data_IF_731593761063
#
_entry.id   IF_731593761063
#
_cell.length_a   1.000
_cell.length_b   1.000
_cell.length_c   1.000
_cell.angle_alpha   90.00
_cell.angle_beta   90.00
_cell.angle_gamma   90.00
#
_symmetry.space_group_name_H-M   'P 1'
#
loop_
_entity.id
_entity.type
_entity.pdbx_description
1 polymer ?
#
# COMPACT_ATOMS: atom_id res chain seq x y z
N UNK A 1 -2.08 -8.58 -11.79
CA UNK A 1 -3.13 -8.62 -10.38
C UNK A 1 -4.11 -7.62 -9.53
N UNK A 2 -2.98 -6.99 -9.65
CA UNK A 2 -3.86 -5.36 -9.17
C UNK A 2 -4.71 -4.71 -10.28
N UNK A 3 -4.27 -4.48 -11.83
CA UNK A 3 -5.21 -4.18 -12.27
C UNK A 3 -6.49 -5.01 -12.31
N UNK A 4 -6.34 -6.24 -11.94
CA UNK A 4 -7.76 -6.44 -11.98
C UNK A 4 -8.66 -6.51 -11.01
N UNK A 5 -7.99 -6.27 -10.01
CA UNK A 5 -8.91 -5.70 -8.52
C UNK A 5 -9.27 -4.63 -8.80
N UNK A 6 -8.93 -3.79 -9.39
CA UNK A 6 -9.13 -2.28 -9.51
C UNK A 6 -10.29 -2.34 -10.40
N UNK A 7 -10.25 -2.94 -11.63
CA UNK A 7 -11.47 -2.96 -12.78
C UNK A 7 -12.38 -4.19 -12.31
N UNK A 8 -12.15 -5.06 -11.22
CA UNK A 8 -13.21 -5.14 -10.64
C UNK A 8 -14.29 -4.85 -9.72
N UNK A 9 -13.62 -3.90 -8.33
CA UNK A 9 -14.56 -3.30 -7.97
C UNK A 9 -15.10 -2.66 -8.43
N UNK A 10 -14.45 -1.67 -9.31
CA UNK A 10 -15.74 -1.05 -10.53
C UNK A 10 -16.79 -2.07 -11.38
N UNK A 11 -16.59 -2.69 -11.51
CA UNK A 11 -17.46 -3.40 -12.00
C UNK A 11 -18.93 -4.25 -11.21
N UNK A 12 -18.27 -4.62 -10.23
CA UNK A 12 -18.60 -5.36 -9.09
C UNK A 12 -20.18 -3.89 -8.43
N UNK A 13 -19.32 -3.14 -8.38
CA UNK A 13 -19.50 -1.71 -7.46
C UNK A 13 -21.15 -1.34 -8.74
N UNK A 14 -20.61 -1.28 -10.06
CA UNK A 14 -21.80 -0.73 -10.90
C UNK A 14 -22.88 -1.56 -11.20
N UNK A 15 -22.66 -3.12 -10.97
CA UNK A 15 -23.88 -4.45 -11.09
C UNK A 15 -24.54 -4.31 -10.09
N UNK A 16 -24.31 -3.90 -9.07
CA UNK A 16 -24.84 -4.21 -7.40
C UNK A 16 -25.73 -2.36 -7.44
N UNK A 17 -24.85 -1.05 -7.85
CA UNK A 17 -25.60 -0.30 -7.25
C UNK A 17 -25.49 0.72 -9.11
N UNK A 18 -26.37 0.40 -9.69
CA UNK A 18 -26.56 0.98 -11.19
C UNK A 18 -26.27 2.76 -10.87
N UNK A 19 -26.98 3.34 -10.27
CA UNK A 19 -27.51 4.22 -10.46
C UNK A 19 -26.17 5.04 -9.34
N UNK A 20 -25.34 4.52 -8.77
CA UNK A 20 -24.17 5.27 -7.98
C UNK A 20 -23.29 5.85 -9.08
N UNK A 21 -23.07 6.91 -8.79
CA UNK A 21 -22.18 7.36 -9.42
C UNK A 21 -20.33 7.29 -8.51
N UNK A 22 -19.66 6.13 -8.58
CA UNK A 22 -18.85 5.98 -8.00
C UNK A 22 -17.18 6.61 -8.22
N UNK A 23 -16.58 7.60 -7.64
CA UNK A 23 -15.62 8.00 -8.25
C UNK A 23 -14.80 7.14 -7.31
N UNK A 24 -13.59 6.10 -8.25
CA UNK A 24 -12.37 5.19 -7.19
C UNK A 24 -11.02 6.37 -7.37
N UNK A 25 -10.53 6.43 -6.86
CA UNK A 25 -9.22 6.90 -6.67
C UNK A 25 -8.08 5.73 -5.96
N UNK A 26 -6.88 5.85 -6.70
CA UNK A 26 -6.11 4.81 -6.02
C UNK A 26 -4.68 5.28 -5.85
N UNK A 27 -4.17 5.04 -4.59
CA UNK A 27 -2.68 5.57 -4.05
C UNK A 27 -1.76 4.30 -3.57
N UNK A 28 -0.43 4.37 -4.15
CA UNK A 28 0.34 2.83 -4.16
C UNK A 28 1.52 3.49 -2.99
N UNK A 29 1.54 3.44 -1.46
CA UNK A 29 2.82 3.38 -0.80
C UNK A 29 3.42 1.35 -0.92
N UNK A 30 4.65 1.50 -1.80
CA UNK A 30 5.65 0.42 -1.82
C UNK A 30 6.39 0.64 -1.00
N UNK A 31 6.65 -0.25 0.31
CA UNK A 31 7.54 -0.03 1.38
C UNK A 31 8.15 -1.13 1.42
N UNK A 32 9.40 -1.47 2.00
CA UNK A 32 10.57 -2.16 2.62
C UNK A 32 10.76 -1.73 3.97
N UNK A 33 12.09 -2.66 4.62
CA UNK A 33 13.12 -1.70 5.49
C UNK A 33 13.67 -0.32 5.43
N UNK A 34 13.91 -0.08 6.51
CA UNK A 34 13.74 1.61 6.59
C UNK A 34 15.91 2.07 5.95
N UNK A 35 16.45 0.56 6.13
CA UNK A 35 17.78 0.51 5.42
C UNK A 35 17.80 0.03 3.95
N UNK A 36 17.00 -0.27 3.34
CA UNK A 36 17.16 -0.39 2.31
C UNK A 36 17.25 0.76 1.14
N UNK A 37 17.84 0.49 0.29
CA UNK A 37 18.35 2.10 -0.79
C UNK A 37 16.89 3.08 -1.12
N UNK A 38 15.70 2.19 -1.56
CA UNK A 38 14.34 3.08 -1.81
C UNK A 38 13.73 2.06 -0.62
N UNK A 39 13.64 2.82 0.18
CA UNK A 39 12.83 2.20 1.52
C UNK A 39 11.51 2.54 1.56
N UNK A 40 10.36 3.51 0.91
CA UNK A 40 9.15 4.11 0.54
C UNK A 40 9.67 4.71 -0.72
N UNK A 41 8.48 4.12 -2.02
CA UNK A 41 7.75 4.65 -3.20
C UNK A 41 6.59 4.66 -3.23
N UNK A 42 6.20 5.92 -3.57
CA UNK A 42 4.82 6.14 -3.27
C UNK A 42 4.36 6.93 -5.14
N UNK A 43 2.80 6.89 -5.11
CA UNK A 43 2.06 7.11 -6.22
C UNK A 43 0.99 7.66 -5.41
N UNK A 44 0.29 9.07 -5.55
CA UNK A 44 -0.60 9.90 -4.92
C UNK A 44 -2.00 9.62 -5.52
N UNK A 45 -2.84 9.84 -5.06
CA UNK A 45 -4.13 9.43 -5.29
C UNK A 45 -4.66 9.77 -6.82
N UNK A 46 -4.99 9.29 -7.63
CA UNK A 46 -5.25 9.14 -9.06
C UNK A 46 -6.33 8.44 -9.41
N UNK A 47 -7.37 8.98 -10.62
CA UNK A 47 -7.95 8.13 -11.23
C UNK A 47 -7.79 7.51 -12.28
N UNK A 48 -6.99 7.57 -12.92
CA UNK A 48 -6.48 7.33 -14.01
C UNK A 48 -5.69 5.26 -13.56
N UNK A 49 -6.01 4.80 -13.74
CA UNK A 49 -5.31 3.28 -13.76
C UNK A 49 -4.35 3.11 -14.01
N UNK A 50 -3.82 3.82 -15.53
CA UNK A 50 -3.03 3.80 -16.48
C UNK A 50 -1.36 4.07 -15.64
N UNK A 51 -1.84 5.38 -14.82
CA UNK A 51 -0.38 5.87 -14.05
C UNK A 51 -0.43 4.88 -13.07
N UNK A 52 -1.73 3.95 -11.80
CA UNK A 52 -0.77 3.26 -11.36
C UNK A 52 -0.07 1.82 -11.59
N UNK A 53 -0.58 1.50 -12.72
CA UNK A 53 0.13 0.88 -13.46
C UNK A 53 1.39 0.63 -13.73
N UNK A 54 2.00 1.92 -14.25
CA UNK A 54 3.16 2.42 -14.64
C UNK A 54 3.89 2.40 -13.62
N UNK A 55 3.15 3.33 -12.68
CA UNK A 55 4.20 2.81 -11.16
C UNK A 55 4.38 1.09 -10.22
N UNK A 56 3.56 0.41 -10.63
CA UNK A 56 3.30 -0.59 -9.83
C UNK A 56 4.65 -1.45 -11.37
N UNK A 57 4.71 -1.22 -12.20
CA UNK A 57 5.68 -1.66 -13.10
C UNK A 57 7.27 -1.25 -13.11
N UNK A 58 7.34 -0.12 -12.43
CA UNK A 58 8.82 0.31 -11.42
C UNK A 58 8.98 -0.37 -10.13
N UNK A 59 8.18 -1.14 -9.61
CA UNK A 59 8.84 -1.68 -8.22
C UNK A 59 8.85 -3.02 -8.33
N UNK A 60 10.05 -3.24 -8.03
CA UNK A 60 11.02 -4.39 -7.79
C UNK A 60 11.16 -5.15 -7.12
N UNK A 61 10.61 -6.14 -6.22
CA UNK A 61 11.22 -7.08 -5.05
C UNK A 61 12.49 -6.90 -4.82
N UNK A 62 13.10 -6.71 -4.08
CA UNK A 62 14.40 -6.51 -3.19
C UNK A 62 15.04 -6.31 -2.14
N UNK A 63 15.46 -6.83 -1.08
CA UNK A 63 15.75 -6.61 0.22
C UNK A 63 16.44 -8.17 0.28
N UNK A 64 16.02 -8.41 1.83
CA UNK A 64 16.37 -9.69 2.63
C UNK A 64 17.25 -10.01 3.74
N UNK A 65 17.44 -8.91 4.37
CA UNK A 65 18.41 -8.70 5.57
C UNK A 65 17.83 -9.45 6.62
N UNK A 66 16.90 -8.90 8.04
CA UNK A 66 16.08 -9.40 8.08
C UNK A 66 14.51 -9.58 7.95
N UNK A 67 13.54 -10.09 8.88
CA UNK A 67 11.96 -11.15 8.62
C UNK A 67 11.87 -9.34 8.47
N UNK A 68 11.11 -8.62 9.54
CA UNK A 68 10.57 -7.40 9.33
C UNK A 68 10.19 -6.64 8.78
N UNK A 69 9.68 -5.83 8.21
CA UNK A 69 9.47 -4.60 7.53
C UNK A 69 9.00 -3.26 8.09
N UNK A 70 8.91 -2.29 7.74
CA UNK A 70 8.43 -0.64 8.06
C UNK A 70 7.47 -0.73 7.97
N UNK A 71 6.13 -1.67 8.28
CA UNK A 71 4.97 -1.23 8.51
C UNK A 71 4.33 -0.08 9.24
N UNK A 72 4.97 0.26 9.74
CA UNK A 72 4.79 1.62 11.01
C UNK A 72 4.49 2.98 9.84
N UNK A 73 6.59 2.70 9.17
CA UNK A 73 6.62 3.99 8.05
C UNK A 73 6.02 4.13 6.92
N UNK A 74 5.54 2.98 6.75
CA UNK A 74 4.45 2.88 5.64
C UNK A 74 3.12 3.57 5.60
N UNK A 75 2.55 3.33 6.92
CA UNK A 75 1.40 3.59 7.63
C UNK A 75 1.14 5.34 7.94
N UNK A 76 2.78 5.87 8.07
CA UNK A 76 2.41 7.39 8.51
C UNK A 76 2.98 8.19 6.73
N UNK A 77 3.27 7.47 5.84
CA UNK A 77 3.82 8.16 4.78
C UNK A 77 2.18 7.67 4.16
N UNK A 78 1.21 6.60 4.46
CA UNK A 78 -0.18 6.76 3.61
C UNK A 78 -0.66 8.33 4.13
N UNK A 79 -0.92 8.63 5.25
CA UNK A 79 -1.48 10.07 6.42
C UNK A 79 -0.77 10.88 5.52
N UNK A 80 0.38 11.09 4.76
CA UNK A 80 0.79 12.21 4.22
C UNK A 80 -0.13 12.72 2.74
N UNK A 81 -0.50 11.34 1.83
CA UNK A 81 -1.19 11.60 0.94
C UNK A 81 -2.24 12.27 0.88
N UNK A 82 -3.18 12.66 -0.68
CA UNK A 82 -4.00 13.84 -0.64
C UNK A 82 -5.35 12.71 -0.57
N UNK A 83 -5.69 12.38 0.51
CA UNK A 83 -6.83 12.01 1.13
C UNK A 83 -8.37 12.68 0.79
N UNK A 84 -9.37 12.07 0.00
CA UNK A 84 -10.63 12.77 -0.37
C UNK A 84 -11.05 13.35 1.01
N UNK A 85 -12.22 14.48 0.96
CA UNK A 85 -12.32 14.71 2.19
C UNK A 85 -13.91 13.89 2.60
N UNK A 86 -13.82 12.46 1.36
CA UNK A 86 -15.30 11.81 1.95
C UNK A 86 -15.06 11.07 3.45
N UNK A 87 -16.41 10.04 3.33
CA UNK A 87 -16.19 9.58 4.83
C UNK A 87 -15.58 8.27 4.37
N UNK A 88 -15.44 7.83 2.93
CA UNK A 88 -15.00 6.49 2.75
C UNK A 88 -13.58 6.58 2.35
N UNK A 89 -13.22 5.69 2.95
CA UNK A 89 -11.69 5.47 3.20
C UNK A 89 -11.27 4.49 3.88
N UNK A 90 -9.68 3.95 2.58
CA UNK A 90 -9.60 2.43 2.85
C UNK A 90 -7.57 2.35 2.53
N UNK A 91 -7.29 1.58 3.68
CA UNK A 91 -6.03 1.16 3.45
C UNK A 91 -5.97 -0.06 3.16
N UNK A 92 -5.40 -0.84 2.63
CA UNK A 92 -5.37 -2.07 2.51
C UNK A 92 -3.54 -2.93 2.42
N UNK A 93 -3.37 -3.54 3.88
CA UNK A 93 -1.93 -3.76 3.88
C UNK A 93 -1.80 -5.46 3.12
N UNK A 94 -0.43 -4.72 2.80
CA UNK A 94 -0.69 -6.36 1.83
C UNK A 94 0.89 -6.63 2.41
N UNK A 95 1.41 -7.57 2.98
CA UNK A 95 2.45 -7.92 3.11
C UNK A 95 2.60 -9.87 4.05
N UNK A 96 3.47 -10.26 3.43
CA UNK A 96 4.22 -11.58 4.24
C UNK A 96 4.87 -11.73 5.16
N UNK A 97 5.66 -10.24 5.39
CA UNK A 97 5.95 -10.05 6.82
C UNK A 97 5.55 -9.36 7.83
N UNK A 98 6.10 -9.87 9.13
CA UNK A 98 5.53 -8.86 9.94
C UNK A 98 5.98 -7.74 10.24
N UNK A 99 5.69 -6.62 11.11
CA UNK A 99 6.18 -5.17 10.99
C UNK A 99 7.17 -5.38 12.20
N UNK A 100 7.96 -4.03 12.21
CA UNK A 100 9.42 -4.66 13.40
C UNK A 100 8.48 -3.92 15.06
N UNK A 101 8.73 -4.66 15.77
CA UNK A 101 8.02 -3.62 17.16
C UNK A 101 7.58 -5.16 18.00
N UNK A 102 7.09 -5.24 19.07
CA UNK A 102 6.24 -6.40 19.92
C UNK A 102 5.05 -6.30 19.61
N UNK A 103 4.47 -5.26 18.93
CA UNK A 103 3.40 -5.00 18.95
C UNK A 103 2.43 -5.67 17.17
N UNK A 104 3.29 -5.72 16.74
CA UNK A 104 3.24 -6.29 14.87
C UNK A 104 4.23 -7.28 14.87
N UNK A 105 5.48 -8.02 16.15
CA UNK A 105 5.82 -8.94 15.75
C UNK A 105 5.94 -9.28 16.93
N UNK A 106 5.34 -10.78 16.85
CA UNK A 106 5.24 -11.86 18.04
C UNK A 106 6.99 -12.41 18.07
N UNK A 107 7.86 -12.30 16.75
CA UNK A 107 9.05 -13.03 17.19
C UNK A 107 10.20 -12.48 16.98
N UNK A 108 10.88 -11.65 18.04
CA UNK A 108 11.38 -10.45 18.31
C UNK A 108 13.26 -11.07 17.93
N UNK A 109 13.54 -12.59 17.57
CA UNK A 109 14.49 -12.89 17.39
C UNK A 109 14.90 -12.74 16.36
N UNK A 110 14.51 -11.80 15.19
CA UNK A 110 15.10 -11.69 13.98
C UNK A 110 14.75 -10.09 13.78
N UNK A 111 14.28 -9.46 14.58
CA UNK A 111 13.98 -7.96 14.54
C UNK A 111 15.43 -7.19 14.81
N UNK A 112 16.07 -6.51 13.97
CA UNK A 112 17.42 -5.82 14.16
C UNK A 112 17.16 -4.19 13.77
N UNK A 113 15.39 -3.82 14.46
CA UNK A 113 15.12 -2.75 14.50
C UNK A 113 16.62 -2.20 14.89
N UNK A 114 17.21 -1.30 14.59
CA UNK A 114 18.23 -0.11 15.91
C UNK A 114 17.28 1.15 15.80
N UNK A 115 16.87 1.17 16.48
CA UNK A 115 15.79 2.62 16.83
C UNK A 115 17.06 3.41 17.16
#
# INVERSE_FOLDING_TARGET
QMKTIMEGIQGEVKVKYPSLKLQLRFAIVAYRDLKDKLPIMKIDFTEKTDDVMTFLNKITASGGGDIPEDVLGALDTCLTLNWSKTNARFIVLITDAPGHGPELNHDLTNDHYSK
#
